data_IF_098779097998
#
_entry.id   IF_098779097998
#
_cell.length_a   1.000
_cell.length_b   1.000
_cell.length_c   1.000
_cell.angle_alpha   90.00
_cell.angle_beta   90.00
_cell.angle_gamma   90.00
#
_symmetry.space_group_name_H-M   'P 1'
#
loop_
_entity.id
_entity.type
_entity.pdbx_description
1 polymer ?
#
# COMPACT_ATOMS: atom_id res chain seq x y z
N UNK A 1 18.94 -76.83 -51.88
CA UNK A 1 18.86 -75.20 -51.47
C UNK A 1 17.83 -74.88 -51.46
N UNK A 2 17.42 -74.19 -50.21
CA UNK A 2 16.17 -73.90 -49.13
C UNK A 2 16.40 -73.36 -47.80
N UNK A 3 17.22 -72.55 -47.69
CA UNK A 3 17.64 -71.77 -46.43
C UNK A 3 17.84 -70.22 -46.11
N UNK A 4 16.42 -69.50 -46.99
CA UNK A 4 17.11 -68.12 -46.66
C UNK A 4 15.64 -67.52 -47.04
N UNK A 5 14.35 -67.48 -46.39
CA UNK A 5 13.36 -66.71 -46.15
C UNK A 5 12.90 -66.54 -44.80
N UNK A 6 13.61 -66.89 -43.60
CA UNK A 6 13.48 -66.55 -42.46
C UNK A 6 14.11 -65.62 -41.68
N UNK A 7 14.88 -65.61 -42.14
CA UNK A 7 15.46 -64.44 -41.72
C UNK A 7 15.20 -62.81 -41.89
N UNK A 8 14.50 -62.77 -43.02
CA UNK A 8 14.46 -61.23 -43.39
C UNK A 8 12.89 -61.26 -43.08
N UNK A 9 12.07 -62.26 -42.25
CA UNK A 9 10.96 -62.15 -41.27
C UNK A 9 10.86 -61.30 -40.29
N UNK A 10 12.22 -62.24 -39.94
CA UNK A 10 12.68 -61.47 -38.18
C UNK A 10 13.03 -60.02 -38.05
N UNK A 11 13.75 -59.38 -39.19
CA UNK A 11 14.11 -57.75 -39.37
C UNK A 11 13.26 -56.89 -39.79
N UNK A 12 11.90 -57.43 -40.26
CA UNK A 12 10.35 -56.57 -40.00
C UNK A 12 9.88 -56.45 -38.76
N UNK A 13 9.91 -56.90 -38.01
CA UNK A 13 9.30 -57.19 -37.40
C UNK A 13 10.08 -56.25 -35.89
N UNK A 14 11.33 -56.43 -36.20
CA UNK A 14 12.00 -55.35 -35.05
C UNK A 14 12.04 -53.93 -35.54
N UNK A 15 11.64 -53.99 -36.83
CA UNK A 15 11.19 -52.37 -37.36
C UNK A 15 10.15 -51.81 -37.02
N UNK A 16 9.32 -52.86 -36.75
CA UNK A 16 8.28 -52.22 -36.47
C UNK A 16 7.63 -52.27 -35.09
N UNK A 17 8.49 -52.75 -34.26
CA UNK A 17 8.26 -52.00 -32.84
C UNK A 17 8.98 -51.18 -32.02
N UNK A 18 9.60 -50.13 -33.31
CA UNK A 18 10.21 -48.96 -33.05
C UNK A 18 9.51 -47.62 -33.20
N UNK A 19 8.01 -48.01 -33.18
CA UNK A 19 7.18 -46.74 -33.65
C UNK A 19 5.91 -46.64 -32.61
N UNK A 20 6.38 -46.96 -31.61
CA UNK A 20 5.30 -47.03 -30.04
C UNK A 20 6.37 -47.01 -29.09
N UNK A 21 6.98 -46.40 -28.64
CA UNK A 21 7.23 -45.71 -27.32
C UNK A 21 6.11 -44.35 -27.30
N UNK A 22 5.43 -44.72 -26.05
CA UNK A 22 4.43 -43.57 -25.98
C UNK A 22 5.21 -42.42 -25.54
N UNK A 23 5.30 -40.79 -25.51
CA UNK A 23 5.46 -39.58 -25.48
C UNK A 23 5.63 -39.73 -23.97
N UNK A 24 7.30 -39.98 -23.79
CA UNK A 24 7.47 -39.68 -22.09
C UNK A 24 6.83 -38.32 -21.75
N UNK A 25 5.90 -38.23 -21.58
CA UNK A 25 5.34 -36.91 -20.52
C UNK A 25 6.33 -36.65 -19.30
N UNK A 26 6.70 -36.36 -19.24
CA UNK A 26 8.12 -35.61 -18.05
C UNK A 26 6.96 -34.84 -17.05
N UNK A 27 6.33 -35.96 -16.08
CA UNK A 27 5.41 -35.54 -15.33
C UNK A 27 6.36 -35.08 -14.08
N UNK A 28 6.58 -33.54 -13.98
CA UNK A 28 7.26 -33.43 -12.48
C UNK A 28 6.83 -34.70 -11.30
N UNK A 29 8.37 -34.98 -10.98
CA UNK A 29 8.29 -36.11 -9.67
C UNK A 29 6.93 -35.17 -8.67
N UNK A 30 6.16 -35.73 -7.86
CA UNK A 30 4.98 -35.94 -7.31
C UNK A 30 5.47 -34.90 -5.93
N UNK A 31 6.95 -35.38 -5.47
CA UNK A 31 7.24 -34.59 -4.58
C UNK A 31 7.64 -32.75 -4.75
N UNK A 32 7.98 -32.99 -6.50
CA UNK A 32 8.52 -31.42 -7.09
C UNK A 32 6.97 -30.57 -7.12
N UNK A 33 5.76 -31.19 -6.69
CA UNK A 33 4.51 -30.54 -7.00
C UNK A 33 3.78 -30.11 -5.67
N UNK A 34 4.48 -30.50 -5.26
CA UNK A 34 3.54 -30.56 -3.83
C UNK A 34 4.26 -29.97 -2.96
N UNK A 35 5.98 -29.50 -3.24
CA UNK A 35 6.47 -28.48 -2.37
C UNK A 35 6.89 -27.21 -3.07
N UNK A 36 6.25 -27.21 -4.88
CA UNK A 36 6.34 -25.90 -5.14
C UNK A 36 4.61 -24.74 -4.65
N UNK A 37 3.65 -26.19 -4.60
CA UNK A 37 2.13 -25.97 -4.26
C UNK A 37 2.29 -25.32 -2.62
N UNK A 38 3.17 -25.84 -1.75
CA UNK A 38 2.97 -25.54 -0.48
C UNK A 38 3.71 -24.19 -0.32
N UNK A 39 4.91 -23.78 -1.09
CA UNK A 39 5.72 -22.26 -1.43
C UNK A 39 4.36 -21.19 -1.69
N UNK A 40 3.92 -21.55 -2.39
CA UNK A 40 2.84 -20.71 -3.17
C UNK A 40 2.22 -20.56 -2.25
N UNK A 41 1.09 -21.50 -1.64
CA UNK A 41 0.35 -21.36 -0.47
C UNK A 41 0.90 -20.28 0.36
N UNK A 42 1.66 -21.01 1.16
CA UNK A 42 2.57 -19.97 2.30
C UNK A 42 2.48 -18.35 1.34
N UNK A 43 3.55 -18.51 0.03
CA UNK A 43 3.30 -17.23 0.21
C UNK A 43 2.28 -16.08 -0.40
N UNK A 44 1.14 -16.64 -0.41
CA UNK A 44 -0.59 -16.29 -0.68
C UNK A 44 -1.11 -15.69 0.55
N UNK A 45 -1.01 -16.83 1.16
CA UNK A 45 -0.95 -16.62 2.93
C UNK A 45 -0.87 -15.56 3.50
N UNK A 46 0.67 -15.45 3.36
CA UNK A 46 1.57 -14.42 3.84
C UNK A 46 1.04 -13.22 3.42
N UNK A 47 0.98 -12.88 2.00
CA UNK A 47 0.55 -11.65 1.25
C UNK A 47 -0.56 -10.76 1.67
N UNK A 48 -1.51 -12.00 1.58
CA UNK A 48 -2.92 -11.70 2.29
C UNK A 48 -2.92 -11.21 3.30
N UNK A 49 -2.46 -11.71 4.39
CA UNK A 49 -2.42 -11.27 6.09
C UNK A 49 -1.30 -9.93 5.92
N UNK A 50 -0.37 -9.58 5.24
CA UNK A 50 0.23 -8.40 5.56
C UNK A 50 -0.36 -7.15 4.88
N UNK A 51 -1.33 -7.95 3.67
CA UNK A 51 -2.26 -7.23 2.92
C UNK A 51 -3.18 -6.18 3.77
N UNK A 52 -3.86 -7.36 4.98
CA UNK A 52 -4.67 -7.01 5.44
C UNK A 52 -4.39 -5.96 6.48
N UNK A 53 -3.18 -6.40 7.29
CA UNK A 53 -2.34 -5.99 8.27
C UNK A 53 -2.28 -4.53 8.24
N UNK A 54 -1.55 -4.22 6.76
CA UNK A 54 -1.85 -2.69 6.14
C UNK A 54 -2.75 -2.11 6.08
N UNK A 55 -4.27 -2.50 5.75
CA UNK A 55 -5.29 -1.94 5.58
C UNK A 55 -6.21 -1.12 7.41
N UNK A 56 -5.52 -2.40 8.05
CA UNK A 56 -6.10 -1.63 9.16
C UNK A 56 -4.89 -0.83 10.18
N UNK A 57 -4.19 -0.69 9.49
CA UNK A 57 -3.00 -0.01 10.24
C UNK A 57 -2.61 1.63 9.46
N UNK A 58 -3.51 1.67 8.68
CA UNK A 58 -3.51 2.61 7.67
C UNK A 58 -5.03 3.33 8.17
N UNK A 59 -5.93 2.89 8.71
CA UNK A 59 -7.44 3.24 9.05
C UNK A 59 -6.76 3.99 10.85
N UNK A 60 -6.25 3.07 11.48
CA UNK A 60 -5.44 3.36 12.82
C UNK A 60 -4.74 4.78 12.48
N UNK A 61 -3.73 4.92 11.56
CA UNK A 61 -3.22 5.86 11.52
C UNK A 61 -3.88 6.87 11.13
N UNK A 62 -4.89 7.22 10.66
CA UNK A 62 -5.62 7.95 10.40
C UNK A 62 -6.17 8.68 11.02
N UNK A 63 -6.81 7.99 12.34
CA UNK A 63 -7.60 8.33 13.86
C UNK A 63 -6.49 9.37 14.46
N UNK A 64 -5.31 8.45 14.49
CA UNK A 64 -3.81 9.08 15.38
C UNK A 64 -3.48 10.24 14.81
N UNK A 65 -3.76 10.74 13.66
CA UNK A 65 -3.38 11.77 12.83
C UNK A 65 -4.27 13.02 13.09
N UNK A 66 -5.68 12.51 13.40
CA UNK A 66 -6.65 13.32 13.45
C UNK A 66 -6.53 13.81 15.02
N UNK A 67 -6.13 13.24 15.77
CA UNK A 67 -6.08 13.45 17.58
C UNK A 67 -5.04 14.22 17.30
N UNK A 68 -3.91 13.83 16.82
CA UNK A 68 -2.33 14.48 17.09
C UNK A 68 -2.66 15.88 16.45
N UNK A 69 -3.36 16.34 15.59
CA UNK A 69 -4.05 17.58 14.65
C UNK A 69 -4.40 17.89 15.89
N UNK A 70 -5.85 17.42 16.52
CA UNK A 70 -6.25 17.77 17.61
C UNK A 70 -5.85 18.81 18.71
N UNK A 71 -4.75 18.21 19.28
CA UNK A 71 -4.05 18.33 20.42
C UNK A 71 -2.96 19.52 19.83
N UNK A 72 -2.71 19.68 18.43
CA UNK A 72 -1.24 20.58 18.42
C UNK A 72 -2.09 21.77 18.04
N UNK A 73 -3.35 22.06 18.62
CA UNK A 73 -4.73 23.06 18.05
C UNK A 73 -5.41 23.47 19.31
N UNK A 74 -5.21 22.69 20.46
CA UNK A 74 -5.11 23.03 21.90
C UNK A 74 -4.57 24.54 22.24
N UNK A 75 -3.18 24.41 22.28
CA UNK A 75 -2.67 25.71 22.64
C UNK A 75 -3.43 27.12 21.55
N UNK A 76 -3.17 26.65 20.33
CA UNK A 76 -3.93 27.45 19.41
C UNK A 76 -4.94 27.99 19.68
N UNK A 77 -5.97 27.51 20.36
CA UNK A 77 -7.54 27.74 20.84
C UNK A 77 -7.34 28.76 21.88
N UNK A 78 -6.34 27.80 22.96
CA UNK A 78 -6.52 28.90 24.55
C UNK A 78 -5.80 30.14 23.83
N UNK A 79 -4.44 30.40 23.26
CA UNK A 79 -4.24 31.93 22.43
C UNK A 79 -5.53 32.78 21.88
N UNK A 80 -6.18 32.18 20.98
CA UNK A 80 -7.38 32.99 20.26
C UNK A 80 -8.69 32.81 21.14
N UNK A 81 -8.75 32.29 22.28
CA UNK A 81 -9.89 32.88 23.93
C UNK A 81 -9.23 34.08 24.26
N UNK A 82 -8.18 34.37 24.49
CA UNK A 82 -7.66 35.18 24.88
C UNK A 82 -6.96 36.40 23.95
N UNK A 83 -7.35 36.73 22.87
CA UNK A 83 -7.01 37.53 21.88
C UNK A 83 -8.25 38.80 21.77
N UNK A 84 -7.38 39.85 22.65
CA UNK A 84 -7.87 41.54 22.84
C UNK A 84 -8.53 41.40 21.55
N UNK A 85 -8.20 41.60 20.04
CA UNK A 85 -8.25 42.33 19.09
C UNK A 85 -8.16 41.33 17.26
N UNK A 86 -9.01 41.68 16.98
CA UNK A 86 -9.11 40.99 15.32
C UNK A 86 -7.18 40.74 14.84
N UNK A 87 -6.42 41.90 14.92
CA UNK A 87 -5.26 41.88 14.16
C UNK A 87 -4.20 40.50 15.15
N UNK A 88 -4.19 40.83 16.53
CA UNK A 88 -3.77 39.99 17.10
C UNK A 88 -4.03 38.09 16.76
N UNK A 89 -5.46 38.15 16.90
CA UNK A 89 -6.19 37.04 16.43
C UNK A 89 -5.81 36.15 14.86
N UNK A 90 -5.72 37.36 13.92
CA UNK A 90 -5.22 36.96 12.54
C UNK A 90 -3.89 36.47 12.82
N UNK A 91 -2.95 37.22 13.24
CA UNK A 91 -1.26 36.80 13.33
C UNK A 91 -1.57 36.02 14.10
N UNK A 92 -1.72 35.50 15.24
CA UNK A 92 -1.43 33.56 16.14
C UNK A 92 -2.05 32.83 14.92
N UNK A 93 -2.97 32.72 14.57
CA UNK A 93 -3.61 32.20 12.99
C UNK A 93 -2.28 31.76 11.99
N UNK A 94 -2.04 32.82 11.62
CA UNK A 94 -0.74 32.98 10.61
C UNK A 94 0.53 32.17 10.98
N UNK A 95 0.94 32.82 12.07
CA UNK A 95 1.93 32.67 12.48
C UNK A 95 2.59 30.90 12.96
N UNK A 96 1.13 30.44 13.83
CA UNK A 96 1.08 28.82 13.69
C UNK A 96 0.52 28.18 12.36
N UNK A 97 0.50 28.58 11.31
CA UNK A 97 0.01 28.03 10.22
C UNK A 97 1.52 28.13 9.33
N UNK A 98 2.26 29.13 9.68
CA UNK A 98 4.18 29.19 9.10
C UNK A 98 4.94 28.33 10.19
N UNK A 99 4.82 27.96 11.20
CA UNK A 99 5.50 26.75 11.65
C UNK A 99 4.93 25.47 11.22
N UNK A 100 3.96 25.05 10.57
CA UNK A 100 3.77 23.49 9.68
C UNK A 100 4.35 23.85 8.55
N UNK A 101 4.29 25.65 7.60
CA UNK A 101 4.57 25.17 6.54
C UNK A 101 6.04 25.41 6.43
N UNK A 102 6.88 25.75 7.41
CA UNK A 102 8.09 25.49 7.75
C UNK A 102 8.91 24.19 7.66
N UNK A 103 7.79 23.42 8.39
CA UNK A 103 8.15 22.18 8.65
C UNK A 103 7.70 20.87 6.99
N UNK A 104 7.34 21.09 6.40
CA UNK A 104 7.35 21.12 4.86
C UNK A 104 6.32 20.52 4.97
N UNK A 105 4.87 20.68 5.64
CA UNK A 105 3.81 20.32 5.38
C UNK A 105 3.07 21.63 4.49
N UNK A 106 3.19 21.69 3.55
CA UNK A 106 2.63 22.25 2.64
C UNK A 106 1.08 22.45 2.11
N UNK A 107 0.46 21.40 2.49
CA UNK A 107 -0.88 21.08 2.40
C UNK A 107 -1.83 21.80 3.67
N UNK A 108 -1.53 21.98 4.71
CA UNK A 108 -1.98 22.28 5.96
C UNK A 108 -2.11 23.38 4.91
N UNK A 109 -4.08 23.89 6.15
CA UNK A 109 -4.76 24.84 5.62
C UNK A 109 -5.45 25.22 7.20
N UNK A 110 -5.51 26.20 7.66
CA UNK A 110 -6.55 26.58 8.72
C UNK A 110 -7.95 27.87 8.35
N UNK A 111 -9.03 27.39 8.99
CA UNK A 111 -10.00 28.29 9.00
C UNK A 111 -10.43 28.40 10.14
N UNK A 112 -10.68 29.94 10.41
CA UNK A 112 -11.70 29.92 11.40
C UNK A 112 -12.90 30.42 11.05
N UNK A 113 -13.88 29.61 11.79
CA UNK A 113 -15.68 29.75 10.95
C UNK A 113 -16.56 30.29 12.45
N UNK A 114 -16.97 31.73 12.31
CA UNK A 114 -17.93 32.28 12.91
C UNK A 114 -19.14 31.37 13.75
N UNK A 115 -20.08 31.40 14.57
CA UNK A 115 -21.10 31.17 14.36
C UNK A 115 -22.26 31.30 13.56
N UNK A 116 -21.95 32.01 12.40
CA UNK A 116 -23.30 32.38 11.65
C UNK A 116 -22.70 31.92 10.53
N UNK A 117 -21.37 30.83 10.28
CA UNK A 117 -21.02 29.88 9.38
C UNK A 117 -19.72 30.50 8.35
N UNK A 118 -19.55 31.66 8.70
CA UNK A 118 -18.88 32.26 8.17
C UNK A 118 -17.35 32.33 8.14
N UNK A 119 -16.38 32.04 7.19
CA UNK A 119 -14.92 32.27 7.39
C UNK A 119 -14.54 33.62 7.39
N UNK A 120 -14.21 34.08 9.18
CA UNK A 120 -13.48 35.01 9.23
C UNK A 120 -11.91 34.82 9.11
N UNK A 121 -11.49 33.96 9.06
CA UNK A 121 -9.96 34.21 8.91
C UNK A 121 -9.31 32.96 7.97
N UNK A 122 -8.54 32.67 7.38
CA UNK A 122 -7.87 31.72 6.54
C UNK A 122 -6.69 32.07 6.34
N UNK A 123 -5.79 30.97 6.53
CA UNK A 123 -4.42 30.93 6.48
C UNK A 123 -4.27 29.46 5.30
N UNK A 124 -3.57 29.81 4.27
CA UNK A 124 -3.90 28.76 3.16
C UNK A 124 -2.24 28.30 2.70
N UNK A 125 -1.57 26.93 2.96
CA UNK A 125 -0.81 26.48 2.33
C UNK A 125 -0.57 26.70 0.89
N UNK A 126 0.67 25.98 0.39
CA UNK A 126 0.83 26.22 -1.41
C UNK A 126 -0.17 25.40 -1.92
N UNK A 127 -0.81 24.27 -1.35
CA UNK A 127 -2.02 23.25 -2.25
C UNK A 127 -3.23 24.09 -2.68
N UNK A 128 -2.83 23.89 -4.41
CA UNK A 128 -4.12 24.33 -4.92
C UNK A 128 -5.41 23.92 -5.10
N UNK A 129 -5.85 22.96 -4.37
CA UNK A 129 -7.30 22.08 -3.62
C UNK A 129 -8.25 23.27 -3.66
N UNK A 130 -8.96 23.42 -4.58
CA UNK A 130 -10.16 24.38 -4.88
C UNK A 130 -10.46 24.56 -3.72
N UNK A 131 -10.90 26.33 -3.39
CA UNK A 131 -11.66 27.10 -2.08
C UNK A 131 -12.92 26.95 -1.86
N UNK A 132 -13.83 25.60 -2.20
CA UNK A 132 -14.87 25.18 -1.38
C UNK A 132 -14.18 24.20 -0.17
N UNK A 133 -14.90 25.21 0.73
CA UNK A 133 -14.99 24.78 2.45
C UNK A 133 -15.34 23.10 2.20
N UNK A 134 -15.21 22.49 2.68
CA UNK A 134 -15.37 21.14 2.99
C UNK A 134 -16.78 20.97 3.12
N UNK A 135 -17.71 20.70 3.09
CA UNK A 135 -19.41 20.32 3.37
C UNK A 135 -19.14 19.61 4.18
N UNK A 136 -19.90 19.10 5.61
CA UNK A 136 -20.10 18.11 6.32
C UNK A 136 -19.53 17.05 5.87
N UNK A 137 -20.10 16.39 4.67
CA UNK A 137 -19.45 14.94 4.37
C UNK A 137 -18.01 14.54 4.87
N UNK A 138 -17.80 13.47 5.40
CA UNK A 138 -16.85 13.02 6.07
C UNK A 138 -15.76 12.42 4.74
N UNK A 139 -15.71 12.90 3.70
CA UNK A 139 -14.77 12.38 2.54
C UNK A 139 -13.44 11.92 3.23
N UNK A 140 -13.54 10.01 2.61
CA UNK A 140 -12.68 9.35 3.43
C UNK A 140 -11.31 9.82 3.32
N UNK A 141 -10.87 10.73 2.38
CA UNK A 141 -9.15 11.44 2.33
C UNK A 141 -9.10 12.36 2.84
N UNK A 142 -9.52 13.21 3.16
CA UNK A 142 -9.65 14.46 4.17
C UNK A 142 -9.31 14.10 5.64
N UNK A 143 -8.02 14.69 5.84
CA UNK A 143 -7.88 15.23 7.46
C UNK A 143 -8.51 16.54 7.70
N UNK A 144 -9.34 16.49 8.25
CA UNK A 144 -10.46 17.54 9.09
C UNK A 144 -10.11 17.37 10.58
N UNK A 145 -9.68 18.39 11.15
CA UNK A 145 -9.84 18.50 12.82
C UNK A 145 -10.65 19.58 12.95
N UNK A 146 -11.81 19.53 13.95
CA UNK A 146 -12.67 20.84 14.06
C UNK A 146 -12.64 21.50 15.78
N UNK A 147 -12.22 22.22 16.04
CA UNK A 147 -12.28 22.70 18.00
C UNK A 147 -12.89 23.74 17.77
N UNK A 148 -13.67 23.58 18.65
CA UNK A 148 -14.72 24.86 19.11
C UNK A 148 -13.33 26.23 19.90
N UNK A 149 -14.09 27.43 19.37
CA UNK A 149 -13.24 28.40 19.86
C UNK A 149 -14.56 29.06 20.42
N UNK A 150 -13.96 29.65 21.66
CA UNK A 150 -15.13 30.44 22.71
C UNK A 150 -13.80 31.93 22.39
N UNK A 151 -14.27 33.02 21.49
CA UNK A 151 -14.15 34.15 21.73
C UNK A 151 -14.49 35.37 21.36
N UNK A 152 -14.76 36.51 22.05
CA UNK A 152 -15.89 37.33 22.27
C UNK A 152 -15.66 38.21 20.54
N UNK A 153 -14.63 37.98 20.15
CA UNK A 153 -14.81 38.69 18.93
C UNK A 153 -14.66 38.10 17.87
N UNK A 154 -15.97 37.44 17.81
CA UNK A 154 -16.94 36.15 17.03
C UNK A 154 -18.27 36.28 17.09
N UNK A 155 -19.21 36.65 15.92
CA UNK A 155 -20.11 36.47 16.18
C UNK A 155 -20.82 35.45 16.99
N UNK A 156 -21.74 36.25 18.23
CA UNK A 156 -21.85 35.14 19.24
C UNK A 156 -21.34 34.79 20.09
N UNK A 157 -19.80 35.26 20.19
CA UNK A 157 -18.87 34.83 21.10
C UNK A 157 -18.16 33.39 20.83
N UNK A 158 -18.46 32.68 19.66
CA UNK A 158 -18.11 31.06 19.46
C UNK A 158 -17.41 31.21 17.78
N UNK A 159 -16.76 30.43 17.82
CA UNK A 159 -16.59 29.84 16.54
C UNK A 159 -16.04 28.54 16.29
N UNK A 160 -15.56 27.79 15.26
CA UNK A 160 -14.89 26.62 14.56
C UNK A 160 -13.71 26.57 13.99
N UNK A 161 -12.72 26.34 14.73
CA UNK A 161 -11.41 26.13 13.57
C UNK A 161 -11.67 24.86 13.33
N UNK A 162 -11.16 25.04 12.02
CA UNK A 162 -11.45 24.09 11.06
C UNK A 162 -10.00 23.63 10.46
N UNK A 163 -9.45 22.68 10.80
CA UNK A 163 -8.18 22.52 9.62
C UNK A 163 -8.13 21.75 8.71
N UNK A 164 -7.68 21.61 7.37
CA UNK A 164 -8.00 20.52 6.17
C UNK A 164 -6.49 19.88 6.36
N UNK A 165 -5.79 19.35 5.83
CA UNK A 165 -4.42 18.79 5.19
C UNK A 165 -4.97 18.01 4.11
N UNK A 166 -4.99 18.78 2.87
CA UNK A 166 -4.89 17.93 1.49
C UNK A 166 -4.92 16.24 1.52
N UNK A 167 -5.22 15.75 1.03
CA UNK A 167 -5.15 14.38 0.64
C UNK A 167 -4.51 13.89 -0.64
N UNK A 168 -4.02 14.72 -1.43
CA UNK A 168 -3.32 14.35 -2.70
C UNK A 168 -1.79 14.61 -2.45
N UNK A 169 -1.09 14.82 -1.34
CA UNK A 169 0.06 14.61 -1.44
C UNK A 169 0.03 13.00 -0.57
N UNK A 170 -0.61 12.84 0.70
CA UNK A 170 -1.00 11.70 1.14
C UNK A 170 -1.28 10.43 0.14
N UNK A 171 -2.45 10.49 -0.36
CA UNK A 171 -2.56 9.37 -1.22
C UNK A 171 -1.34 9.13 -2.43
N UNK A 172 -0.27 10.00 -3.03
CA UNK A 172 0.77 9.97 -3.60
C UNK A 172 1.37 9.28 -2.98
N UNK A 173 1.86 9.27 -1.51
CA UNK A 173 2.89 8.94 -0.98
C UNK A 173 2.52 7.57 -0.80
N UNK A 174 1.12 6.98 -0.44
CA UNK A 174 0.70 5.65 0.03
C UNK A 174 0.59 4.66 -1.13
N UNK A 175 0.19 5.11 -2.44
CA UNK A 175 0.30 4.71 -3.46
C UNK A 175 1.82 3.90 -3.91
N UNK A 176 3.18 4.96 -3.71
CA UNK A 176 4.64 4.95 -3.70
C UNK A 176 5.26 4.19 -2.79
N UNK A 177 4.28 4.03 -1.62
CA UNK A 177 4.79 3.04 -0.16
C UNK A 177 4.27 1.43 -0.67
N UNK A 178 2.93 1.59 -1.23
CA UNK A 178 2.26 0.07 -1.54
C UNK A 178 2.97 -0.06 -3.08
N UNK A 179 3.39 0.20 -4.05
CA UNK A 179 4.23 0.31 -4.78
C UNK A 179 5.52 -0.70 -4.46
N UNK A 180 6.07 -0.30 -3.77
CA UNK A 180 7.43 -0.34 -3.01
C UNK A 180 7.32 -1.53 -2.50
N UNK A 181 6.45 -1.45 -1.65
CA UNK A 181 6.32 -2.65 -1.02
C UNK A 181 5.95 -3.90 -1.96
N UNK A 182 4.77 -3.86 -2.48
CA UNK A 182 4.90 -4.70 -3.94
C UNK A 182 5.58 -5.39 -4.75
N UNK A 183 6.13 -4.43 -4.62
CA UNK A 183 8.26 -4.74 -5.70
C UNK A 183 8.68 -5.30 -4.42
N UNK A 184 9.25 -5.01 -3.40
CA UNK A 184 10.27 -5.78 -2.48
C UNK A 184 9.31 -7.31 -2.47
N UNK A 185 8.15 -7.39 -2.20
CA UNK A 185 7.11 -8.76 -1.98
C UNK A 185 7.41 -9.52 -3.22
N UNK A 186 7.13 -9.11 -4.86
CA UNK A 186 7.10 -9.80 -6.16
C UNK A 186 9.02 -10.34 -6.28
N UNK A 187 9.68 -9.11 -5.56
CA UNK A 187 10.92 -9.84 -5.72
C UNK A 187 11.56 -10.65 -4.91
N UNK A 188 11.64 -10.69 -3.94
CA UNK A 188 11.66 -11.59 -2.40
C UNK A 188 10.64 -12.93 -2.99
N UNK A 189 9.59 -12.98 -3.59
CA UNK A 189 8.81 -14.56 -3.81
C UNK A 189 9.28 -14.96 -4.96
N UNK A 190 9.93 -14.00 -6.36
CA UNK A 190 10.63 -14.54 -7.52
C UNK A 190 12.35 -15.40 -7.53
N UNK A 191 12.86 -14.41 -6.36
CA UNK A 191 14.23 -14.95 -5.57
C UNK A 191 13.97 -16.17 -5.25
N UNK A 192 13.14 -16.46 -3.87
CA UNK A 192 13.07 -17.72 -3.14
C UNK A 192 12.57 -18.85 -4.14
N UNK A 193 11.67 -18.42 -5.20
CA UNK A 193 11.19 -19.81 -6.37
C UNK A 193 12.46 -19.94 -7.22
N UNK A 194 13.55 -18.83 -7.58
CA UNK A 194 14.24 -19.42 -8.17
C UNK A 194 15.24 -20.02 -7.73
N UNK A 195 15.73 -19.55 -6.56
CA UNK A 195 16.59 -20.75 -5.99
C UNK A 195 16.50 -21.86 -5.65
N UNK A 196 14.59 -21.90 -5.43
CA UNK A 196 13.94 -23.47 -4.90
C UNK A 196 14.25 -23.97 -6.39
N UNK A 197 14.02 -23.66 -7.62
CA UNK A 197 14.18 -24.56 -8.98
C UNK A 197 15.51 -24.79 -9.19
N UNK A 198 16.78 -24.24 -8.75
CA UNK A 198 18.03 -24.30 -8.81
C UNK A 198 18.13 -25.86 -8.11
N UNK A 199 18.30 -25.50 -6.86
CA UNK A 199 18.64 -26.55 -5.48
C UNK A 199 17.60 -28.12 -5.98
N UNK A 200 16.27 -27.27 -6.39
CA UNK A 200 15.71 -29.03 -6.83
C UNK A 200 16.48 -29.44 -8.21
N UNK A 201 16.50 -28.66 -8.86
CA UNK A 201 17.57 -29.28 -10.06
C UNK A 201 18.60 -29.74 -10.29
N UNK A 202 19.67 -29.27 -9.20
CA UNK A 202 21.05 -29.58 -9.11
C UNK A 202 21.09 -31.28 -8.33
N UNK A 203 19.92 -30.92 -7.35
CA UNK A 203 20.56 -32.10 -5.94
C UNK A 203 19.24 -33.02 -6.30
N UNK A 204 17.81 -33.28 -7.47
CA UNK A 204 17.26 -34.13 -7.60
C UNK A 204 17.16 -34.35 -8.53
N UNK A 205 17.14 -33.37 -9.48
CA UNK A 205 16.22 -34.33 -11.18
C UNK A 205 18.13 -34.80 -12.24
N UNK A 206 19.30 -33.72 -11.37
CA UNK A 206 20.40 -33.98 -12.01
C UNK A 206 21.05 -35.45 -11.80
N UNK A 207 20.80 -35.92 -10.12
CA UNK A 207 21.44 -37.36 -9.86
C UNK A 207 20.35 -38.36 -10.27
N UNK A 208 19.11 -38.15 -10.20
CA UNK A 208 18.11 -38.71 -10.84
C UNK A 208 18.20 -39.36 -12.27
N UNK A 209 18.30 -38.16 -13.18
CA UNK A 209 18.85 -38.62 -14.46
C UNK A 209 20.27 -39.42 -14.66
N UNK A 210 20.78 -39.51 -13.92
CA UNK A 210 22.35 -40.31 -14.14
C UNK A 210 21.91 -41.44 -13.50
N UNK A 211 20.96 -42.31 -12.63
CA UNK A 211 21.04 -42.98 -12.28
C UNK A 211 19.63 -43.74 -13.01
N UNK A 212 18.83 -43.21 -14.03
CA UNK A 212 18.01 -43.94 -14.97
C UNK A 212 18.67 -44.08 -16.15
N UNK A 213 19.81 -43.72 -16.69
CA UNK A 213 21.29 -43.82 -17.77
C UNK A 213 22.16 -44.88 -17.36
N UNK A 214 22.34 -44.65 -16.44
CA UNK A 214 23.47 -46.35 -15.76
C UNK A 214 22.35 -47.42 -16.02
#
# INVERSE_FOLDING_TARGET
MKINITVKKMQNISEANSLNQPPSHQFLSLGWRLALLITLILSVVMGIISISQQRVNANNEQSIQQELLQMSLIPLAETLKNADTWKILESDIVNFHGLFINKGQTSHHLFLQDASGEIVVSARGKSQVSSSLPTHTKHKDHFRADIPIISPLLEGGKGLLIVHNDPVGYSNMLKQRWWLWFTHFAVTVGIVSFFLVLIIYYQVTRPVNQLVRA
#
